data_IF_966237716877
#
_entry.id   IF_966237716877
#
_cell.length_a   1.000
_cell.length_b   1.000
_cell.length_c   1.000
_cell.angle_alpha   90.00
_cell.angle_beta   90.00
_cell.angle_gamma   90.00
#
_symmetry.space_group_name_H-M   'P 1'
#
loop_
_entity.id
_entity.type
_entity.pdbx_description
1 polymer ?
#
# COMPACT_ATOMS: atom_id res chain seq x y z
N UNK A 1 -6.80 -17.63 -4.18
CA UNK A 1 -7.47 -16.82 -3.35
C UNK A 1 -7.03 -15.03 -3.85
N UNK A 2 -5.57 -15.04 -4.07
CA UNK A 2 -5.73 -13.13 -4.54
C UNK A 2 -5.88 -13.21 -5.77
N UNK A 3 -6.03 -14.35 -6.46
CA UNK A 3 -6.08 -13.83 -8.35
C UNK A 3 -7.86 -14.12 -8.20
N UNK A 4 -8.53 -14.34 -7.38
CA UNK A 4 -10.24 -14.43 -7.47
C UNK A 4 -10.55 -13.43 -6.80
N UNK A 5 -9.91 -12.40 -5.95
CA UNK A 5 -10.35 -11.44 -5.31
C UNK A 5 -10.29 -9.85 -5.71
N UNK A 6 -11.41 -9.19 -5.69
CA UNK A 6 -11.32 -7.81 -5.96
C UNK A 6 -10.87 -7.24 -4.34
N UNK A 7 -11.64 -7.35 -4.02
CA UNK A 7 -11.00 -6.61 -2.32
C UNK A 7 -10.33 -7.63 -1.62
N UNK A 8 -9.34 -7.53 -0.25
CA UNK A 8 -9.20 -8.55 0.31
C UNK A 8 -8.70 -7.12 1.91
N UNK A 9 -9.29 -7.94 2.88
CA UNK A 9 -9.02 -7.44 3.99
C UNK A 9 -7.84 -7.95 4.77
N UNK A 10 -6.97 -6.82 4.97
CA UNK A 10 -5.30 -7.28 5.83
C UNK A 10 -5.36 -6.69 6.72
N UNK A 11 -5.92 -6.91 7.92
CA UNK A 11 -6.24 -5.99 9.04
C UNK A 11 -5.43 -6.81 10.09
N UNK A 12 -4.20 -7.03 10.24
CA UNK A 12 -3.57 -7.53 11.64
C UNK A 12 -3.62 -6.65 12.76
N UNK A 13 -3.77 -6.95 14.27
CA UNK A 13 -3.76 -5.65 15.19
C UNK A 13 -1.89 -5.42 15.26
N UNK A 14 -0.97 -6.20 14.69
CA UNK A 14 0.28 -5.26 14.36
C UNK A 14 0.93 -6.24 12.94
N UNK A 15 1.65 -5.52 12.18
CA UNK A 15 2.14 -5.94 10.78
C UNK A 15 3.39 -5.37 11.13
N UNK A 16 4.64 -6.51 11.61
CA UNK A 16 5.71 -6.16 11.60
C UNK A 16 6.32 -6.11 9.48
N UNK A 17 5.86 -7.21 9.24
CA UNK A 17 6.42 -7.44 7.94
C UNK A 17 6.08 -7.04 6.80
N UNK A 18 4.48 -7.17 6.96
CA UNK A 18 3.33 -6.92 5.91
C UNK A 18 3.37 -8.21 4.72
N UNK A 19 3.31 -7.89 3.30
CA UNK A 19 3.29 -8.41 2.46
C UNK A 19 1.60 -9.19 1.82
N UNK A 20 0.93 -8.81 2.47
CA UNK A 20 -0.59 -9.22 2.03
C UNK A 20 -1.03 -8.18 0.79
N UNK A 21 -0.70 -7.25 1.27
CA UNK A 21 -1.32 -6.01 0.58
C UNK A 21 -0.18 -6.14 -0.64
N UNK A 22 0.76 -6.68 -0.63
CA UNK A 22 2.03 -6.59 -1.70
C UNK A 22 1.47 -7.57 -2.87
N UNK A 23 0.67 -8.92 -2.07
CA UNK A 23 0.33 -9.93 -2.41
C UNK A 23 -0.75 -9.49 -3.42
N UNK A 24 -1.60 -8.89 -2.75
CA UNK A 24 -3.16 -8.25 -3.24
C UNK A 24 -2.78 -7.25 -4.51
N UNK A 25 -1.79 -6.24 -4.84
CA UNK A 25 -1.49 -5.22 -5.47
C UNK A 25 -0.72 -5.97 -6.62
N UNK A 26 -0.18 -7.10 -6.58
CA UNK A 26 0.34 -8.05 -7.74
C UNK A 26 -0.89 -8.73 -8.28
N UNK A 27 -1.57 -9.25 -7.54
CA UNK A 27 -3.04 -10.00 -8.20
C UNK A 27 -3.77 -9.27 -8.57
N UNK A 28 -4.34 -7.61 -8.65
CA UNK A 28 -5.33 -6.99 -8.78
C UNK A 28 -5.95 -6.84 -7.79
N UNK A 29 -6.08 -7.36 -6.66
CA UNK A 29 -6.79 -7.23 -5.29
C UNK A 29 -6.33 -5.88 -4.69
N UNK A 30 -7.75 -5.10 -4.01
CA UNK A 30 -7.33 -3.82 -3.57
C UNK A 30 -7.59 -3.97 -1.61
N UNK A 31 -6.41 -3.73 -1.50
CA UNK A 31 -6.40 -4.06 0.37
C UNK A 31 -7.17 -2.84 0.71
N UNK A 32 -7.78 -3.79 2.09
CA UNK A 32 -8.26 -3.03 3.05
C UNK A 32 -7.59 -3.14 3.97
N UNK A 33 -6.97 -2.11 5.10
CA UNK A 33 -6.05 -2.21 6.17
C UNK A 33 -5.84 -1.55 6.93
N UNK A 34 -5.99 -2.19 8.34
CA UNK A 34 -5.37 -1.61 9.42
C UNK A 34 -4.19 -0.61 9.08
N UNK A 35 -3.93 0.76 10.03
CA UNK A 35 -2.69 1.29 9.28
C UNK A 35 -2.02 1.39 10.83
N UNK A 36 -1.28 0.22 10.37
CA UNK A 36 -0.21 -0.57 11.25
C UNK A 36 1.09 -0.71 10.55
N UNK A 37 2.12 -0.45 11.53
CA UNK A 37 3.49 -1.04 11.27
C UNK A 37 3.49 -0.68 9.65
N UNK A 38 4.13 -1.64 8.63
CA UNK A 38 4.59 -2.15 7.36
C UNK A 38 3.38 -1.72 6.44
N UNK A 39 2.10 -1.80 7.07
CA UNK A 39 1.24 -1.10 5.96
C UNK A 39 0.76 -0.01 5.89
N UNK A 40 1.17 1.02 7.01
CA UNK A 40 0.97 2.56 7.52
C UNK A 40 1.96 3.11 5.67
N UNK A 41 2.87 1.95 5.79
CA UNK A 41 4.07 2.90 4.81
C UNK A 41 3.67 2.13 3.11
N UNK A 42 3.17 1.20 3.10
CA UNK A 42 3.30 0.49 2.23
C UNK A 42 1.41 0.70 1.31
N UNK A 43 0.48 1.00 1.90
CA UNK A 43 -1.01 1.37 1.50
C UNK A 43 -1.26 2.78 1.66
N UNK A 44 -1.46 3.37 0.62
CA UNK A 44 -1.76 4.74 0.72
C UNK A 44 -3.63 4.58 0.38
N UNK A 45 -3.83 4.88 1.60
CA UNK A 45 -5.89 5.38 1.13
C UNK A 45 -6.36 5.92 0.44
N UNK A 46 -7.15 5.40 -0.11
CA UNK A 46 -7.20 6.17 -1.65
C UNK A 46 -9.04 6.80 -1.57
N UNK A 47 -8.57 8.18 -2.19
CA UNK A 47 -9.73 9.61 -2.46
C UNK A 47 -11.09 8.72 -2.94
N UNK A 48 -12.13 9.61 -2.96
CA UNK A 48 -13.46 9.23 -2.96
C UNK A 48 -13.64 9.06 -4.73
N UNK A 49 -12.78 9.38 -5.60
CA UNK A 49 -12.77 9.14 -6.79
C UNK A 49 -11.84 8.17 -7.23
N UNK A 50 -11.08 7.72 -6.44
CA UNK A 50 -10.25 6.20 -6.81
C UNK A 50 -8.93 6.80 -7.82
N UNK A 51 -8.69 8.39 -8.02
CA UNK A 51 -7.67 8.97 -8.43
C UNK A 51 -6.36 9.15 -7.90
N UNK A 52 -6.42 8.89 -6.65
CA UNK A 52 -5.80 8.55 -5.92
C UNK A 52 -5.30 7.35 -5.02
N UNK A 53 -3.82 6.84 -4.44
CA UNK A 53 -3.99 5.80 -3.22
C UNK A 53 -3.81 4.62 -4.15
N UNK A 54 -4.04 3.19 -2.90
CA UNK A 54 -3.20 1.88 -3.78
C UNK A 54 -4.07 0.89 -2.85
N UNK A 55 -5.01 1.38 -1.81
CA UNK A 55 -5.67 0.63 -1.35
C UNK A 55 -6.74 1.48 -0.52
N UNK A 56 -7.59 1.30 0.60
CA UNK A 56 -8.06 1.44 1.55
C UNK A 56 -7.61 0.92 3.42
N UNK A 57 -7.80 2.28 3.75
CA UNK A 57 -6.89 1.97 5.11
C UNK A 57 -8.10 2.42 6.31
N UNK A 58 -7.67 2.63 7.61
CA UNK A 58 -8.68 3.06 8.73
C UNK A 58 -7.51 2.57 9.77
N UNK A 59 -7.89 3.46 10.89
CA UNK A 59 -7.26 4.03 12.27
C UNK A 59 -7.04 3.28 13.23
N UNK A 60 -8.12 3.19 13.77
CA UNK A 60 -9.19 2.52 14.58
C UNK A 60 -8.92 1.09 14.56
N UNK A 61 -8.59 0.43 15.87
CA UNK A 61 -8.76 -1.08 15.62
C UNK A 61 -9.82 -1.47 16.42
N UNK A 62 -11.07 -1.74 15.64
CA UNK A 62 -12.34 -1.55 15.99
C UNK A 62 -13.21 -2.28 14.77
N UNK A 63 -14.38 -3.05 15.47
CA UNK A 63 -15.73 -3.06 14.27
C UNK A 63 -15.83 -2.00 13.34
N UNK A 64 -16.26 -0.78 13.68
CA UNK A 64 -16.74 -0.27 13.19
C UNK A 64 -16.00 0.86 12.45
N UNK A 65 -14.86 0.87 12.85
CA UNK A 65 -13.48 1.74 11.58
C UNK A 65 -13.37 0.83 10.52
N UNK A 66 -13.45 -0.36 11.07
CA UNK A 66 -13.13 -1.51 9.61
C UNK A 66 -14.42 -1.84 9.16
N UNK A 67 -16.09 -1.59 9.34
CA UNK A 67 -16.84 -1.77 8.51
C UNK A 67 -17.16 -0.76 7.80
N UNK A 68 -17.12 0.73 8.71
CA UNK A 68 -17.14 2.12 7.37
C UNK A 68 -15.78 1.93 6.70
N UNK A 69 -14.73 1.36 6.60
CA UNK A 69 -14.03 0.92 5.27
C UNK A 69 -14.22 0.03 4.12
N UNK A 70 -14.97 -0.98 5.05
CA UNK A 70 -15.37 -2.23 3.76
C UNK A 70 -16.31 -1.30 2.87
N UNK A 71 -17.16 -0.63 3.96
CA UNK A 71 -18.38 0.23 3.15
C UNK A 71 -17.98 1.06 1.96
N UNK A 72 -16.67 1.64 2.35
CA UNK A 72 -16.35 2.68 1.39
C UNK A 72 -15.59 2.09 0.33
N UNK A 73 -14.91 0.52 0.56
CA UNK A 73 -14.27 -0.06 -0.90
C UNK A 73 -15.47 -0.77 -1.25
N UNK A 74 -16.42 -1.21 -0.64
CA UNK A 74 -18.01 -1.86 -1.69
C UNK A 74 -18.32 -0.57 -3.06
N UNK A 75 -18.53 0.51 -1.93
CA UNK A 75 -19.02 1.68 -3.09
C UNK A 75 -18.38 1.83 -4.51
N UNK A 76 -16.85 2.04 -3.71
CA UNK A 76 -15.58 2.18 -4.62
C UNK A 76 -15.26 1.09 -5.52
N UNK A 77 -16.12 -0.15 -6.02
CA UNK A 77 -16.02 -0.69 -6.45
C UNK A 77 -17.40 -0.93 -7.85
N UNK A 78 -18.25 0.13 -7.71
CA UNK A 78 -19.42 0.65 -8.58
C UNK A 78 -18.83 1.65 -9.29
N UNK A 79 -17.61 2.13 -8.87
CA UNK A 79 -16.90 3.67 -9.59
C UNK A 79 -16.02 3.11 -10.84
N UNK A 80 -16.40 3.84 -11.97
CA UNK A 80 -15.45 3.75 -13.70
C UNK A 80 -14.08 4.04 -12.84
N UNK A 81 -13.41 4.49 -12.06
CA UNK A 81 -12.34 4.65 -11.89
C UNK A 81 -11.76 3.09 -11.04
N UNK A 82 -12.24 2.45 -10.50
CA UNK A 82 -11.80 0.92 -9.69
C UNK A 82 -11.14 0.28 -10.81
N UNK A 83 -11.21 0.44 -12.16
CA UNK A 83 -10.65 -1.06 -13.10
C UNK A 83 -9.10 0.00 -13.00
N UNK A 84 -9.46 1.45 -13.10
CA UNK A 84 -7.71 2.49 -13.09
C UNK A 84 -7.11 1.97 -12.18
N UNK A 85 -7.73 1.82 -11.24
CA UNK A 85 -6.90 1.92 -9.79
C UNK A 85 -6.45 0.19 -9.63
N UNK A 86 -7.01 -0.32 -9.98
CA UNK A 86 -6.54 -1.95 -9.83
C UNK A 86 -5.34 -2.34 -11.01
N UNK A 87 -5.31 -1.69 -12.10
CA UNK A 87 -4.30 -1.68 -13.17
C UNK A 87 -3.01 -0.59 -12.62
N UNK A 88 -3.61 0.72 -11.65
CA UNK A 88 -2.09 1.24 -11.21
C UNK A 88 -1.33 0.22 -9.88
N UNK A 89 -2.14 -0.37 -9.14
CA UNK A 89 -1.55 -0.62 -8.12
C UNK A 89 -0.87 -1.97 -8.82
N UNK A 90 -1.40 -2.91 -9.64
CA UNK A 90 -0.88 -4.18 -10.34
C UNK A 90 0.70 -3.67 -11.29
N UNK A 91 0.94 -2.23 -11.30
CA UNK A 91 1.70 -1.49 -11.99
C UNK A 91 3.38 -1.40 -10.92
N UNK A 92 2.63 -1.07 -9.59
CA UNK A 92 3.75 -1.07 -8.04
C UNK A 92 4.63 -2.13 -8.73
N UNK A 93 6.07 -1.38 -8.30
CA UNK A 93 7.17 -2.26 -8.27
C UNK A 93 7.69 -2.82 -6.71
N UNK A 94 7.62 -4.10 -6.24
CA UNK A 94 7.69 -4.22 -5.19
C UNK A 94 8.39 -5.11 -5.20
N UNK A 95 9.34 -5.28 -6.11
CA UNK A 95 10.71 -6.60 -6.39
C UNK A 95 11.76 -5.70 -5.13
N UNK A 96 12.45 -7.28 -5.57
CA UNK A 96 14.00 -6.99 -4.45
C UNK A 96 14.72 -6.09 -4.61
N UNK A 97 14.41 -5.82 -6.32
CA UNK A 97 15.94 -4.66 -7.11
C UNK A 97 15.65 -3.80 -6.76
N UNK A 98 14.28 -3.31 -6.20
CA UNK A 98 13.95 -1.75 -6.04
C UNK A 98 14.63 -1.85 -4.66
N UNK A 99 14.40 -2.74 -3.62
CA UNK A 99 14.73 -2.70 -2.14
C UNK A 99 16.52 -2.78 -2.32
N UNK A 100 16.87 -3.15 -2.97
CA UNK A 100 18.31 -3.87 -3.24
C UNK A 100 19.03 -2.11 -3.72
N UNK A 101 18.55 -1.43 -4.65
CA UNK A 101 18.94 -0.12 -5.79
C UNK A 101 19.08 0.81 -4.17
N UNK A 102 17.70 0.77 -3.23
CA UNK A 102 17.86 1.81 -1.93
C UNK A 102 18.90 1.70 -1.09
N UNK A 103 19.15 0.43 -1.12
CA UNK A 103 19.97 0.04 0.26
C UNK A 103 21.33 0.05 -0.51
N UNK A 104 22.00 -0.07 -1.74
CA UNK A 104 23.12 0.74 -2.15
C UNK A 104 23.30 1.95 -2.28
N UNK A 105 22.20 3.02 -2.86
CA UNK A 105 21.90 4.30 -2.72
C UNK A 105 22.45 4.81 -1.09
N UNK A 106 22.25 4.50 -0.25
CA UNK A 106 21.95 4.58 1.29
C UNK A 106 23.57 4.44 1.80
N UNK A 107 24.13 2.85 1.41
CA UNK A 107 25.22 3.00 1.70
C UNK A 107 26.63 4.08 0.81
N UNK A 108 26.33 4.16 -0.15
CA UNK A 108 27.01 5.08 -1.01
C UNK A 108 26.82 6.43 -0.39
N UNK A 109 25.82 6.72 -0.16
CA UNK A 109 25.25 8.17 0.88
C UNK A 109 26.49 8.24 1.79
N UNK A 110 26.03 7.13 3.17
CA UNK A 110 26.98 6.94 4.38
C UNK A 110 28.69 7.06 4.10
N UNK A 111 29.10 6.37 3.14
CA UNK A 111 30.44 6.20 2.73
C UNK A 111 30.97 8.22 1.84
N UNK A 112 29.75 8.24 1.50
CA UNK A 112 30.78 9.70 0.45
C UNK A 112 30.41 10.33 1.51
N UNK A 113 31.76 11.49 2.21
CA UNK A 113 31.87 12.31 3.05
C UNK A 113 30.72 13.71 2.54
N UNK A 114 30.31 14.39 3.61
CA UNK A 114 29.33 15.39 2.93
C UNK A 114 30.49 16.67 2.46
N UNK A 115 30.23 16.97 1.30
CA UNK A 115 30.85 18.28 0.51
C UNK A 115 30.52 19.40 1.51
N UNK A 116 31.60 19.72 2.36
CA UNK A 116 31.65 20.68 3.17
C UNK A 116 31.84 22.21 2.19
N UNK A 117 30.97 23.16 1.58
CA UNK A 117 30.98 23.86 0.97
C UNK A 117 31.98 24.75 1.54
N UNK A 118 33.40 25.24 0.84
CA UNK A 118 34.24 25.79 1.87
C UNK A 118 34.08 27.41 1.53
N UNK A 119 33.41 27.88 2.51
CA UNK A 119 33.22 29.39 1.99
C UNK A 119 33.90 30.29 1.69
#
# INVERSE_FOLDING_TARGET
LYGGADLMIVAPEHAPAGGGDKRAHRYGALPIVHRTGALADTVVDCDAKLETGTGFAFDGHDADALLGTVQRAIAGYGLDGFADLRARVMRIDHSWERSARMLATLYVDLITPPQIDAA
#
